data_IF_772335948950
#
_entry.id   IF_772335948950
#
_cell.length_a   1.000
_cell.length_b   1.000
_cell.length_c   1.000
_cell.angle_alpha   90.00
_cell.angle_beta   90.00
_cell.angle_gamma   90.00
#
_symmetry.space_group_name_H-M   'P 1'
#
loop_
_entity.id
_entity.type
_entity.pdbx_description
1 polymer ?
#
# COMPACT_ATOMS: atom_id res chain seq x y z
N UNK A 1 3.05 -4.81 22.65
CA UNK A 1 4.38 -4.12 22.26
C UNK A 1 5.41 -3.42 22.87
N UNK A 2 4.93 -2.28 23.85
CA UNK A 2 5.96 -1.72 24.62
C UNK A 2 6.20 -2.61 26.20
N UNK A 3 5.24 -3.70 26.07
CA UNK A 3 5.72 -4.88 27.26
C UNK A 3 6.38 -5.74 27.10
N UNK A 4 6.75 -5.53 25.45
CA UNK A 4 7.34 -6.79 25.47
C UNK A 4 8.73 -6.28 24.74
N UNK A 5 9.14 -4.62 24.77
CA UNK A 5 10.28 -4.17 24.89
C UNK A 5 9.98 -3.90 22.97
N UNK A 6 9.01 -3.99 22.32
CA UNK A 6 9.09 -2.99 20.58
C UNK A 6 9.14 -1.87 20.92
N UNK A 7 9.66 -1.27 20.10
CA UNK A 7 9.56 0.65 19.54
C UNK A 7 8.52 0.28 18.28
N UNK A 8 7.18 1.09 18.58
CA UNK A 8 6.45 0.86 17.80
C UNK A 8 6.25 2.34 17.44
N UNK A 9 5.77 2.88 16.14
CA UNK A 9 5.11 4.37 15.95
C UNK A 9 3.64 3.94 15.45
N UNK A 10 2.55 4.88 15.45
CA UNK A 10 1.81 5.07 14.56
C UNK A 10 1.86 5.56 12.93
N UNK A 11 1.18 4.94 12.52
CA UNK A 11 1.46 5.45 10.87
C UNK A 11 0.40 6.85 11.07
N UNK A 12 1.09 7.86 10.62
CA UNK A 12 0.36 9.44 9.96
C UNK A 12 -0.48 9.21 9.06
N UNK A 13 -2.19 8.93 9.33
CA UNK A 13 -3.01 9.31 8.09
C UNK A 13 -3.74 10.09 8.00
N UNK A 14 -3.43 10.54 6.17
CA UNK A 14 -4.60 11.64 5.95
C UNK A 14 -5.58 11.36 5.35
N UNK A 15 -6.67 11.95 4.75
CA UNK A 15 -7.71 11.80 3.52
C UNK A 15 -6.48 11.88 2.57
N UNK A 16 -7.12 10.69 1.80
CA UNK A 16 -6.35 10.36 0.54
C UNK A 16 -5.31 9.31 0.44
N UNK A 17 -4.86 9.39 1.25
CA UNK A 17 -3.55 8.44 2.09
C UNK A 17 -3.46 6.96 1.69
N UNK A 18 -4.03 6.67 0.80
CA UNK A 18 -4.73 5.21 0.52
C UNK A 18 -4.13 5.36 -1.23
N UNK A 19 -5.08 5.74 -1.81
CA UNK A 19 -4.53 5.99 -2.86
C UNK A 19 -3.34 6.62 -3.71
N UNK A 20 -2.66 7.66 -2.53
CA UNK A 20 -1.38 8.12 -3.12
C UNK A 20 0.09 6.74 -2.79
N UNK A 21 -0.39 6.24 -1.85
CA UNK A 21 0.27 5.20 -1.15
C UNK A 21 0.88 3.59 -2.23
N UNK A 22 -0.56 3.89 -3.15
CA UNK A 22 -1.30 2.88 -3.66
C UNK A 22 -0.24 3.09 -5.11
N UNK A 23 -0.50 4.82 -5.64
CA UNK A 23 -0.17 4.99 -6.68
C UNK A 23 1.59 5.00 -7.16
N UNK A 24 2.18 5.58 -5.43
CA UNK A 24 3.47 5.11 -5.59
C UNK A 24 4.22 4.14 -5.51
N UNK A 25 3.01 2.87 -5.17
CA UNK A 25 3.56 2.01 -5.22
C UNK A 25 3.95 1.62 -6.97
N UNK A 26 2.61 1.23 -7.50
CA UNK A 26 2.43 0.94 -8.91
C UNK A 26 3.13 1.86 -9.71
N UNK A 27 4.02 3.33 -9.03
CA UNK A 27 4.97 3.28 -10.08
C UNK A 27 6.48 3.59 -9.66
N UNK A 28 6.65 2.70 -8.89
CA UNK A 28 8.22 1.60 -8.99
C UNK A 28 8.50 0.93 -9.78
N UNK A 29 9.36 1.27 -9.86
CA UNK A 29 10.01 0.26 -11.54
C UNK A 29 9.67 -1.32 -11.87
N UNK A 30 9.78 -1.51 -9.86
CA UNK A 30 9.69 -3.24 -9.64
C UNK A 30 9.51 -3.23 -8.66
N UNK A 31 8.75 -4.68 -8.19
CA UNK A 31 8.20 -4.60 -7.47
C UNK A 31 8.90 -6.58 -6.76
N UNK A 32 9.93 -6.72 -6.45
CA UNK A 32 10.63 -7.96 -6.32
C UNK A 32 9.77 -9.10 -4.93
N UNK A 33 9.27 -10.22 -5.87
CA UNK A 33 8.43 -11.17 -4.40
C UNK A 33 8.73 -12.35 -4.51
N UNK A 34 9.73 -12.87 -3.65
CA UNK A 34 9.67 -14.13 -3.40
C UNK A 34 8.84 -15.06 -2.77
N UNK A 35 7.68 -15.47 -3.62
CA UNK A 35 6.63 -16.80 -3.18
C UNK A 35 6.43 -17.36 -2.26
N UNK A 36 8.06 -18.01 -2.11
CA UNK A 36 8.50 -19.02 -1.12
C UNK A 36 8.82 -18.49 0.52
N UNK A 37 8.98 -17.30 0.31
CA UNK A 37 9.66 -16.75 1.43
C UNK A 37 8.25 -15.95 1.82
N UNK A 38 7.17 -15.16 1.16
CA UNK A 38 5.90 -14.14 1.36
C UNK A 38 5.19 -14.62 0.61
N UNK A 39 4.57 -15.67 1.00
CA UNK A 39 3.32 -16.18 -0.38
C UNK A 39 2.07 -15.50 -0.05
N UNK A 40 1.81 -14.71 0.96
CA UNK A 40 0.56 -13.71 1.26
C UNK A 40 1.09 -12.55 0.86
N UNK A 41 1.98 -12.00 0.43
CA UNK A 41 2.33 -10.89 -0.40
C UNK A 41 2.42 -11.20 -1.97
N UNK A 42 2.41 -12.59 -1.92
CA UNK A 42 2.81 -12.42 -3.37
C UNK A 42 0.66 -12.99 -4.42
N UNK A 43 0.38 -14.04 -3.21
CA UNK A 43 -1.18 -13.97 -3.70
C UNK A 43 -1.68 -12.63 -3.68
N UNK A 44 -1.37 -11.59 -2.34
CA UNK A 44 -2.26 -10.50 -2.48
C UNK A 44 -1.79 -9.06 -3.45
N UNK A 45 -0.43 -9.43 -3.92
CA UNK A 45 -0.12 -8.27 -4.94
C UNK A 45 -0.42 -8.79 -6.44
N UNK A 46 -0.47 -10.16 -6.43
CA UNK A 46 -1.02 -10.53 -7.98
C UNK A 46 -2.70 -10.70 -8.39
N UNK A 47 -3.37 -10.58 -7.05
CA UNK A 47 -4.60 -10.87 -6.95
C UNK A 47 -5.68 -9.49 -6.76
N UNK A 48 -4.90 -8.61 -6.51
CA UNK A 48 -5.56 -7.51 -6.09
C UNK A 48 -6.03 -6.29 -7.63
N UNK A 49 -7.10 -5.80 -7.22
CA UNK A 49 -7.88 -5.09 -8.14
C UNK A 49 -7.93 -3.72 -7.98
N UNK A 50 -8.28 -3.06 -9.09
CA UNK A 50 -9.22 -1.41 -8.79
C UNK A 50 -10.58 -1.79 -8.05
N UNK A 51 -11.10 -0.75 -7.29
CA UNK A 51 -12.88 -1.03 -6.56
C UNK A 51 -13.04 -0.29 -8.49
N UNK A 52 -14.50 -0.41 -8.54
CA UNK A 52 -15.42 0.10 -9.29
C UNK A 52 -16.52 0.99 -9.34
N UNK A 53 -16.78 1.68 -9.83
CA UNK A 53 -18.04 2.58 -9.43
C UNK A 53 -19.53 1.62 -9.86
N UNK A 54 -20.35 1.90 -9.93
CA UNK A 54 -21.64 1.72 -10.15
C UNK A 54 -21.79 1.02 -11.72
N UNK A 55 -21.40 1.73 -12.45
CA UNK A 55 -21.61 1.20 -14.03
C UNK A 55 -20.32 0.51 -14.39
N UNK A 56 -19.26 0.01 -13.55
CA UNK A 56 -18.10 -0.79 -13.71
C UNK A 56 -17.23 0.11 -14.17
N UNK A 57 -16.89 1.25 -14.01
CA UNK A 57 -15.39 2.08 -14.66
C UNK A 57 -14.65 1.70 -12.86
N UNK A 58 -13.50 1.74 -13.53
CA UNK A 58 -12.34 1.66 -12.35
C UNK A 58 -12.50 3.04 -12.01
N UNK A 59 -12.33 3.12 -10.41
CA UNK A 59 -11.93 3.72 -9.61
C UNK A 59 -10.51 3.68 -9.13
N UNK A 60 -9.65 5.27 -8.65
CA UNK A 60 -8.40 5.23 -8.52
C UNK A 60 -8.12 4.92 -7.15
N UNK A 61 -8.58 3.97 -6.81
CA UNK A 61 -8.11 2.98 -5.41
C UNK A 61 -8.11 1.42 -6.13
N UNK A 62 -7.41 0.73 -5.15
CA UNK A 62 -8.03 -0.49 -4.55
C UNK A 62 -9.07 -1.15 -4.45
N UNK A 63 -9.75 -2.08 -4.82
CA UNK A 63 -10.53 -2.97 -3.82
C UNK A 63 -10.22 -3.03 -1.81
N UNK A 64 -11.04 -2.49 -1.38
CA UNK A 64 -10.88 -3.02 0.21
C UNK A 64 -10.71 -4.63 0.36
N UNK A 65 -10.49 -5.32 -0.13
CA UNK A 65 -10.52 -6.72 0.01
C UNK A 65 -9.58 -7.58 -0.09
N UNK A 66 -8.47 -8.61 0.51
CA UNK A 66 -7.20 -8.98 0.79
C UNK A 66 -6.21 -7.92 0.42
N UNK A 67 -6.22 -6.85 0.90
CA UNK A 67 -5.08 -5.88 0.56
C UNK A 67 -4.09 -5.69 1.50
N UNK A 68 -4.46 -7.04 3.28
CA UNK A 68 -3.28 -6.67 4.08
C UNK A 68 -2.11 -5.98 3.96
N UNK A 69 -1.61 -6.95 3.38
CA UNK A 69 -0.24 -6.71 3.10
C UNK A 69 0.56 -5.72 1.95
N UNK A 70 -0.31 -5.12 1.37
CA UNK A 70 -0.51 -3.93 0.44
C UNK A 70 -0.13 -2.63 1.42
N UNK A 71 -1.22 -2.99 2.40
CA UNK A 71 -1.40 -1.42 3.14
C UNK A 71 -0.69 -1.70 4.38
N UNK A 72 0.18 -2.93 4.80
CA UNK A 72 1.44 -2.70 5.70
C UNK A 72 2.88 -2.29 4.86
N UNK A 73 2.34 -2.52 3.68
CA UNK A 73 3.72 -2.21 2.74
C UNK A 73 3.31 -0.59 2.36
N UNK A 74 2.28 0.21 2.08
CA UNK A 74 2.05 1.41 2.19
C UNK A 74 2.58 2.42 3.62
N UNK A 75 2.38 1.50 4.77
CA UNK A 75 2.32 1.91 6.21
C UNK A 75 3.77 2.18 6.40
N UNK A 76 4.50 0.66 5.53
CA UNK A 76 6.50 0.88 5.82
C UNK A 76 6.71 1.98 4.67
N UNK A 77 6.73 2.07 3.78
CA UNK A 77 7.21 3.39 3.17
C UNK A 77 6.68 4.60 2.88
N UNK A 78 5.81 5.29 3.92
CA UNK A 78 4.88 6.41 4.14
C UNK A 78 6.27 7.26 4.35
N UNK A 79 7.36 7.56 4.96
CA UNK A 79 8.40 7.89 4.81
C UNK A 79 9.44 8.46 3.45
N UNK A 80 9.54 7.30 2.77
CA UNK A 80 10.55 7.34 1.92
C UNK A 80 9.18 8.28 0.54
N UNK A 81 8.00 8.07 0.61
CA UNK A 81 6.99 8.28 -0.33
C UNK A 81 7.38 9.86 -0.28
N UNK A 82 7.58 10.81 0.79
CA UNK A 82 7.62 11.76 0.86
C UNK A 82 9.02 12.71 0.62
N UNK A 83 9.92 12.03 0.10
CA UNK A 83 11.42 12.28 -0.48
C UNK A 83 11.72 11.95 -2.07
N UNK A 84 10.52 11.41 -2.48
CA UNK A 84 10.55 11.61 -4.01
C UNK A 84 10.38 12.77 -4.68
N UNK A 85 10.91 12.28 -6.31
CA UNK A 85 10.06 13.26 -6.96
C UNK A 85 9.03 13.76 -7.28
N UNK A 86 7.67 12.82 -6.92
CA UNK A 86 6.60 13.58 -6.61
C UNK A 86 5.86 13.86 -5.26
N UNK A 87 6.01 15.07 -4.90
CA UNK A 87 5.26 14.96 -4.01
C UNK A 87 3.68 15.52 -4.56
N UNK A 88 2.90 14.19 -4.38
CA UNK A 88 1.81 14.56 -4.35
C UNK A 88 0.79 15.34 -3.38
N UNK A 89 0.08 16.31 -3.17
CA UNK A 89 -0.12 16.65 -2.42
C UNK A 89 -1.59 16.29 -1.59
N UNK A 90 -2.37 16.27 -0.80
CA UNK A 90 -3.33 16.04 -0.04
C UNK A 90 -4.62 17.07 -0.44
#
# INVERSE_FOLDING_TARGET
>A
LREYDISAFGAKKGKGSVEYGEKWLADLEEIIIDAKRTPNIAREFEMIDYDTDRYGNPLPRLCDKNNHSIDATRYAFSNDMKKGKYVYEY
#
